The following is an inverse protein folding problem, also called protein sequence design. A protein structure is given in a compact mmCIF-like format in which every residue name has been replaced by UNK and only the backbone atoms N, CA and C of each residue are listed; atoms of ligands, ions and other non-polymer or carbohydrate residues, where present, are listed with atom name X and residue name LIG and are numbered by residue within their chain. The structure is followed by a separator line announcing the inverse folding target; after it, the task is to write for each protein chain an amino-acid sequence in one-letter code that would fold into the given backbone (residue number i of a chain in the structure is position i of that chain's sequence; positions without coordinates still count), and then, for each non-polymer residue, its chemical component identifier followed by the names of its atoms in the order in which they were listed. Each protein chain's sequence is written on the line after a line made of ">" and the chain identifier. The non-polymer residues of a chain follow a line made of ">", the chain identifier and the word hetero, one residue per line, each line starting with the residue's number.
data_IF_353290380595
#
_entry.id   IF_353290380595
#
_cell.length_a   1.000
_cell.length_b   1.000
_cell.length_c   1.000
_cell.angle_alpha   90.00
_cell.angle_beta   90.00
_cell.angle_gamma   90.00
#
_symmetry.space_group_name_H-M   'P 1'
#
loop_
_entity.id
_entity.type
_entity.pdbx_description
1 polymer ?
#
# COMPACT_ATOMS: atom_id res chain seq x y z
N UNK A 1 -28.95 -6.90 -44.07
CA UNK A 1 -29.19 -7.58 -45.76
C UNK A 1 -27.58 -7.12 -46.00
N UNK A 2 -27.32 -8.59 -47.09
CA UNK A 2 -26.28 -9.07 -47.10
C UNK A 2 -25.63 -8.04 -48.61
N UNK A 3 -24.78 -8.36 -48.48
CA UNK A 3 -24.03 -8.61 -50.02
C UNK A 3 -22.91 -8.95 -50.04
N UNK A 4 -22.12 -10.17 -50.78
CA UNK A 4 -20.75 -10.48 -50.72
C UNK A 4 -20.55 -10.89 -52.22
N UNK A 5 -19.28 -10.41 -52.76
CA UNK A 5 -18.58 -10.82 -54.07
C UNK A 5 -17.14 -10.15 -54.15
N UNK A 6 -16.25 -11.02 -54.46
CA UNK A 6 -16.25 -12.47 -55.52
C UNK A 6 -15.04 -12.64 -55.80
N UNK A 7 -14.03 -13.67 -55.70
CA UNK A 7 -13.23 -14.37 -55.93
C UNK A 7 -12.49 -14.75 -57.73
N UNK A 8 -11.53 -14.14 -58.05
CA UNK A 8 -10.71 -14.90 -59.46
C UNK A 8 -9.06 -14.74 -58.93
N UNK A 9 -8.30 -15.92 -58.71
CA UNK A 9 -7.86 -17.17 -59.39
C UNK A 9 -6.71 -16.78 -60.48
N UNK A 10 -5.32 -16.62 -60.23
CA UNK A 10 -4.37 -17.65 -61.23
C UNK A 10 -3.71 -17.29 -62.26
N UNK A 11 -2.25 -16.82 -62.43
CA UNK A 11 -1.61 -17.31 -63.73
C UNK A 11 -0.10 -17.60 -63.24
N UNK A 12 0.36 -18.58 -64.29
CA UNK A 12 1.61 -19.33 -63.34
C UNK A 12 2.15 -19.12 -64.97
N UNK A 13 3.84 -19.01 -64.59
CA UNK A 13 4.79 -19.24 -65.52
C UNK A 13 6.32 -19.38 -64.88
N UNK A 14 6.73 -20.25 -64.50
CA UNK A 14 7.57 -21.56 -65.28
C UNK A 14 9.12 -20.86 -66.30
N UNK A 15 9.83 -21.10 -65.65
CA UNK A 15 11.04 -21.58 -66.20
C UNK A 15 12.02 -22.34 -65.77
N UNK A 16 12.44 -23.19 -66.74
CA UNK A 16 13.65 -24.52 -66.02
C UNK A 16 14.77 -24.45 -66.10
N UNK A 17 15.34 -25.30 -66.04
CA UNK A 17 17.22 -26.15 -66.46
C UNK A 17 18.22 -25.40 -66.69
N UNK A 18 19.41 -25.97 -66.38
CA UNK A 18 19.51 -28.09 -65.82
C UNK A 18 20.87 -27.92 -64.37
N UNK A 19 20.96 -29.01 -64.18
CA UNK A 19 21.69 -29.67 -63.76
C UNK A 19 23.38 -29.58 -63.38
N UNK A 20 23.88 -29.49 -61.98
CA UNK A 20 25.09 -30.41 -62.16
C UNK A 20 25.41 -31.25 -61.05
N UNK A 21 25.26 -32.37 -60.71
CA UNK A 21 25.66 -32.72 -60.01
C UNK A 21 27.18 -33.33 -59.25
N UNK A 22 27.13 -34.09 -58.12
CA UNK A 22 28.88 -35.05 -57.26
C UNK A 22 29.28 -33.89 -56.37
N UNK A 23 29.57 -34.46 -55.43
CA UNK A 23 28.88 -35.23 -54.45
C UNK A 23 29.79 -34.89 -52.86
N UNK A 24 29.22 -35.69 -52.23
CA UNK A 24 29.82 -35.90 -50.42
C UNK A 24 30.76 -35.44 -49.94
N UNK A 25 30.72 -34.62 -49.10
CA UNK A 25 31.84 -34.76 -47.89
C UNK A 25 30.86 -33.73 -46.67
N UNK A 26 30.29 -34.93 -45.89
CA UNK A 26 29.56 -34.55 -44.28
C UNK A 26 30.72 -33.91 -42.94
N UNK A 27 30.72 -32.22 -43.46
CA UNK A 27 30.92 -31.63 -42.83
C UNK A 27 29.55 -31.40 -41.34
N UNK A 28 29.58 -32.52 -40.49
CA UNK A 28 28.60 -32.07 -39.61
C UNK A 28 29.69 -31.21 -38.53
N UNK A 29 29.59 -29.81 -38.79
CA UNK A 29 29.91 -28.63 -37.54
C UNK A 29 28.83 -28.89 -36.83
N UNK A 30 29.05 -29.14 -35.45
CA UNK A 30 28.00 -28.92 -34.35
C UNK A 30 27.26 -27.85 -34.40
N UNK A 31 25.66 -27.42 -34.86
CA UNK A 31 25.02 -26.57 -35.23
C UNK A 31 24.98 -25.85 -33.48
N UNK A 32 25.32 -25.10 -33.76
CA UNK A 32 25.54 -24.51 -31.99
C UNK A 32 23.99 -23.99 -31.96
N UNK A 33 23.48 -25.19 -31.18
CA UNK A 33 21.95 -24.95 -30.53
C UNK A 33 22.01 -23.28 -29.80
N UNK A 34 21.07 -22.23 -30.26
CA UNK A 34 20.96 -21.22 -30.16
C UNK A 34 20.08 -21.43 -28.47
N UNK A 35 20.71 -21.73 -27.34
CA UNK A 35 20.48 -21.37 -26.23
C UNK A 35 19.19 -21.45 -25.95
N UNK A 36 18.49 -22.76 -26.15
CA UNK A 36 17.50 -22.74 -24.93
C UNK A 36 18.32 -22.40 -23.33
N UNK A 37 17.83 -21.35 -22.68
CA UNK A 37 17.96 -21.03 -21.45
C UNK A 37 17.28 -22.27 -20.87
N UNK A 38 18.05 -22.74 -20.42
CA UNK A 38 17.69 -23.85 -18.86
C UNK A 38 17.09 -23.03 -18.01
N UNK A 39 15.98 -23.05 -17.56
CA UNK A 39 15.43 -21.57 -16.47
C UNK A 39 16.15 -22.60 -15.42
N UNK A 40 16.94 -21.94 -14.67
CA UNK A 40 17.91 -22.28 -13.46
C UNK A 40 16.73 -22.89 -12.41
N UNK A 41 17.02 -23.79 -12.26
CA UNK A 41 16.17 -24.29 -10.89
C UNK A 41 16.12 -23.42 -9.81
N UNK A 42 15.13 -23.02 -8.98
CA UNK A 42 15.36 -22.41 -8.16
C UNK A 42 15.67 -22.95 -6.65
N UNK A 43 16.42 -22.59 -6.35
CA UNK A 43 16.55 -23.20 -4.48
C UNK A 43 15.82 -22.70 -3.84
N UNK A 44 14.52 -23.19 -3.32
CA UNK A 44 13.84 -22.89 -2.05
C UNK A 44 13.99 -24.03 -1.61
N UNK A 45 14.51 -23.73 0.23
CA UNK A 45 14.10 -25.01 1.59
C UNK A 45 13.08 -25.39 1.39
N UNK A 46 12.71 -26.79 1.49
CA UNK A 46 11.88 -27.04 2.27
C UNK A 46 11.41 -27.00 3.45
N UNK A 47 12.41 -25.95 4.38
CA UNK A 47 11.98 -25.31 5.33
C UNK A 47 11.84 -23.63 5.44
N UNK A 48 10.97 -23.62 5.78
CA UNK A 48 10.97 -21.70 5.87
C UNK A 48 12.33 -21.45 6.76
N UNK A 49 13.29 -20.19 5.99
CA UNK A 49 13.96 -19.47 6.56
C UNK A 49 13.38 -18.62 8.24
N UNK A 50 13.91 -19.43 9.09
CA UNK A 50 12.98 -18.78 10.47
C UNK A 50 13.94 -17.76 11.27
N UNK A 51 15.53 -17.43 10.56
CA UNK A 51 16.42 -16.78 11.67
C UNK A 51 17.26 -15.95 10.66
N UNK A 52 18.25 -14.96 10.80
CA UNK A 52 19.39 -14.10 10.62
C UNK A 52 19.82 -15.12 9.99
N UNK A 53 20.68 -16.02 10.94
CA UNK A 53 21.64 -16.88 10.86
C UNK A 53 21.26 -17.89 9.37
N UNK A 54 19.93 -18.23 9.54
CA UNK A 54 19.93 -19.54 8.09
C UNK A 54 19.19 -18.49 7.00
N UNK A 55 19.40 -17.15 6.95
CA UNK A 55 19.14 -16.14 5.73
C UNK A 55 20.68 -15.84 4.80
N UNK A 56 21.56 -16.00 6.44
CA UNK A 56 22.95 -15.70 5.94
C UNK A 56 23.80 -16.88 5.50
N UNK A 57 23.23 -17.95 5.90
CA UNK A 57 23.48 -19.17 5.25
C UNK A 57 23.26 -19.49 3.42
N UNK A 58 21.79 -19.30 3.71
CA UNK A 58 21.10 -19.69 2.54
C UNK A 58 22.07 -18.19 1.38
N UNK A 59 22.15 -17.44 1.36
CA UNK A 59 23.02 -16.27 0.77
C UNK A 59 23.89 -16.68 0.48
N UNK A 60 24.96 -17.25 0.99
CA UNK A 60 26.45 -17.55 1.11
C UNK A 60 26.49 -18.72 0.08
N UNK A 61 25.20 -19.89 0.13
CA UNK A 61 25.51 -21.59 -0.11
C UNK A 61 24.50 -21.51 -1.40
N UNK A 62 23.66 -20.64 -1.54
CA UNK A 62 22.40 -20.51 -3.08
C UNK A 62 23.19 -19.65 -4.02
N UNK A 63 23.24 -19.99 -5.34
CA UNK A 63 23.85 -19.13 -6.55
C UNK A 63 23.01 -18.02 -6.92
N UNK A 64 23.51 -17.18 -6.94
CA UNK A 64 23.00 -15.52 -7.38
C UNK A 64 21.89 -16.09 -8.51
N UNK A 65 21.57 -17.13 -9.50
CA UNK A 65 20.78 -17.15 -10.64
C UNK A 65 19.74 -18.55 -10.53
N UNK A 66 19.70 -18.81 -9.23
CA UNK A 66 18.86 -20.00 -8.20
C UNK A 66 18.09 -19.53 -7.13
N UNK A 67 18.87 -18.18 -6.70
CA UNK A 67 18.54 -17.16 -6.01
C UNK A 67 17.15 -16.30 -5.97
N UNK A 68 15.56 -16.50 -5.60
CA UNK A 68 14.73 -15.33 -6.13
C UNK A 68 14.87 -13.92 -5.25
N UNK A 69 15.70 -14.08 -4.25
CA UNK A 69 16.35 -12.97 -4.00
C UNK A 69 16.99 -11.59 -4.90
N UNK A 70 17.27 -12.40 -6.44
CA UNK A 70 18.44 -11.85 -7.15
C UNK A 70 17.08 -11.27 -8.22
N UNK A 71 15.59 -11.52 -7.77
CA UNK A 71 14.87 -10.56 -8.80
C UNK A 71 14.67 -9.14 -8.36
N UNK A 72 15.30 -9.23 -7.05
CA UNK A 72 15.19 -7.33 -6.46
C UNK A 72 16.45 -7.31 -7.06
N UNK A 73 16.23 -5.39 -7.79
CA UNK A 73 17.49 -4.38 -7.96
C UNK A 73 18.45 -4.51 -5.86
N UNK A 74 19.82 -4.43 -6.57
CA UNK A 74 20.55 -4.52 -4.96
C UNK A 74 20.22 -3.90 -3.65
N UNK A 75 19.58 -2.62 -4.33
CA UNK A 75 18.45 -1.91 -3.49
C UNK A 75 17.32 -2.31 -2.49
N UNK A 76 16.75 -2.73 -3.63
CA UNK A 76 15.27 -3.47 -2.91
C UNK A 76 15.83 -4.29 -2.11
N UNK A 77 17.05 -5.35 -2.34
CA UNK A 77 17.06 -6.56 -2.00
C UNK A 77 17.41 -6.07 -1.14
N UNK A 78 18.44 -5.65 -0.50
CA UNK A 78 18.96 -4.70 0.80
C UNK A 78 17.75 -4.85 1.79
N UNK A 79 16.89 -3.11 1.19
CA UNK A 79 16.31 -2.82 1.78
C UNK A 79 14.93 -4.00 2.28
N UNK A 80 14.56 -4.73 1.69
CA UNK A 80 13.60 -6.16 1.97
C UNK A 80 14.07 -6.78 3.47
N UNK A 81 15.67 -6.97 2.89
CA UNK A 81 16.39 -8.03 3.56
C UNK A 81 16.64 -7.08 5.64
N UNK A 82 16.64 -6.07 5.05
CA UNK A 82 17.13 -5.26 6.54
C UNK A 82 15.56 -5.22 7.19
N UNK A 83 14.61 -5.16 6.30
CA UNK A 83 13.08 -5.04 7.19
C UNK A 83 12.56 -6.16 7.85
N UNK A 84 13.68 -7.15 7.67
CA UNK A 84 12.59 -8.71 8.26
C UNK A 84 13.38 -8.89 9.63
N UNK A 85 11.63 -8.71 10.34
CA UNK A 85 11.89 -8.90 11.72
C UNK A 85 11.65 -10.94 11.80
N UNK A 86 12.43 -11.31 12.98
CA UNK A 86 12.24 -12.44 13.54
C UNK A 86 11.83 -12.69 14.88
N UNK A 87 11.00 -13.31 15.36
CA UNK A 87 10.60 -13.94 16.69
C UNK A 87 10.60 -14.70 17.02
N UNK A 88 10.52 -15.66 18.50
CA UNK A 88 10.61 -16.97 18.56
C UNK A 88 9.19 -18.21 18.06
N UNK A 89 8.90 -17.44 17.27
CA UNK A 89 8.23 -18.52 16.03
C UNK A 89 8.81 -18.34 14.96
N UNK A 90 10.03 -17.25 14.54
CA UNK A 90 10.07 -17.55 12.85
C UNK A 90 9.86 -15.96 12.56
N UNK A 91 9.38 -16.06 11.39
CA UNK A 91 9.03 -14.26 10.90
C UNK A 91 8.15 -13.66 11.45
N UNK A 92 8.43 -12.54 12.42
CA UNK A 92 7.19 -11.87 12.93
C UNK A 92 6.61 -10.38 11.98
N UNK A 93 7.41 -10.26 11.03
CA UNK A 93 7.41 -9.03 10.03
C UNK A 93 8.08 -8.55 9.01
N UNK A 94 7.77 -8.05 8.17
CA UNK A 94 8.53 -7.25 6.63
C UNK A 94 8.17 -6.27 6.36
N UNK A 95 8.75 -5.45 5.33
CA UNK A 95 8.48 -4.63 4.68
C UNK A 95 8.23 -5.37 3.38
N UNK A 96 6.34 -5.01 2.69
CA UNK A 96 6.23 -5.40 1.25
C UNK A 96 6.67 -4.32 0.20
N UNK A 97 7.21 -3.08 0.46
CA UNK A 97 7.35 -1.58 -0.23
C UNK A 97 7.59 -2.16 -1.08
N UNK A 98 9.15 -2.93 -1.36
CA UNK A 98 9.89 -2.96 -2.73
C UNK A 98 9.46 -3.91 -3.41
N UNK A 99 8.39 -5.52 -2.72
CA UNK A 99 8.78 -6.38 -3.46
C UNK A 99 7.41 -6.40 -4.66
N UNK A 100 6.21 -4.94 -4.52
CA UNK A 100 5.48 -4.69 -5.55
C UNK A 100 5.99 -3.67 -6.31
N UNK A 101 6.93 -3.17 -6.44
CA UNK A 101 7.64 -2.12 -7.06
C UNK A 101 8.57 -3.08 -8.11
N UNK A 102 8.84 -3.91 -7.77
CA UNK A 102 10.06 -5.33 -8.27
C UNK A 102 9.95 -6.13 -9.27
N UNK A 103 8.55 -6.80 -8.34
CA UNK A 103 8.01 -7.90 -8.90
C UNK A 103 7.26 -8.21 -9.51
N UNK A 104 6.94 -9.07 -10.50
CA UNK A 104 5.06 -9.74 -10.19
C UNK A 104 4.72 -10.70 -9.12
N UNK A 105 3.36 -10.82 -8.90
CA UNK A 105 2.90 -11.55 -8.31
C UNK A 105 3.63 -12.84 -7.70
N UNK A 106 3.09 -13.39 -8.59
CA UNK A 106 3.89 -14.90 -8.86
C UNK A 106 5.27 -15.02 -8.54
N UNK A 107 6.05 -14.19 -8.80
CA UNK A 107 7.70 -13.55 -8.48
C UNK A 107 7.81 -13.63 -6.63
N UNK A 108 6.88 -12.43 -6.51
CA UNK A 108 6.44 -12.12 -5.02
C UNK A 108 5.68 -13.11 -3.95
N UNK A 109 5.35 -14.37 -4.54
CA UNK A 109 4.62 -15.39 -3.71
C UNK A 109 5.79 -16.30 -3.63
N UNK A 110 7.05 -16.65 -4.90
CA UNK A 110 7.73 -17.65 -4.75
C UNK A 110 9.02 -17.23 -4.01
N UNK A 111 9.34 -15.99 -3.90
CA UNK A 111 10.45 -15.08 -2.90
C UNK A 111 9.68 -15.19 -1.47
N UNK A 112 8.90 -14.85 -1.27
CA UNK A 112 8.15 -15.01 0.33
C UNK A 112 8.00 -16.40 0.69
N UNK A 113 7.64 -17.87 -0.12
CA UNK A 113 8.03 -19.05 0.25
C UNK A 113 9.25 -19.10 1.14
N UNK A 114 10.46 -18.70 0.63
CA UNK A 114 11.60 -18.88 1.62
C UNK A 114 11.21 -18.61 3.01
N UNK A 115 10.47 -17.91 3.30
CA UNK A 115 10.05 -17.52 4.70
C UNK A 115 8.69 -18.00 5.20
N UNK A 116 7.85 -18.96 4.50
CA UNK A 116 6.73 -19.10 4.59
C UNK A 116 5.40 -17.86 4.85
N UNK A 117 5.61 -17.26 4.11
CA UNK A 117 4.93 -15.99 4.19
C UNK A 117 4.40 -15.41 2.66
N UNK A 118 4.08 -16.49 2.35
CA UNK A 118 3.54 -16.63 0.46
C UNK A 118 2.39 -16.08 0.43
N UNK A 119 1.51 -16.17 2.14
CA UNK A 119 -0.25 -15.48 1.31
C UNK A 119 -0.06 -14.14 1.58
N UNK A 120 1.08 -13.23 1.91
CA UNK A 120 0.83 -11.96 1.61
C UNK A 120 1.57 -11.32 -0.53
N UNK A 121 1.26 -12.19 -0.86
CA UNK A 121 1.69 -11.69 -1.64
C UNK A 121 0.49 -12.04 -2.95
N UNK A 122 -0.78 -12.19 -2.50
CA UNK A 122 -2.28 -12.32 -2.88
C UNK A 122 -2.74 -11.24 -2.94
N UNK A 123 -2.69 -10.00 -1.91
CA UNK A 123 -3.39 -9.02 -2.29
C UNK A 123 -2.33 -7.89 -2.51
N UNK A 124 -1.08 -8.04 -3.05
CA UNK A 124 -0.02 -7.21 -3.17
C UNK A 124 -0.48 -6.57 -4.79
N UNK A 125 -0.53 -5.40 -5.11
CA UNK A 125 -0.60 -4.44 -6.26
C UNK A 125 0.82 -4.26 -6.93
N UNK A 126 1.23 -5.54 -7.03
CA UNK A 126 2.53 -6.17 -8.33
C UNK A 126 2.85 -6.06 -8.98
N UNK A 127 3.73 -6.01 -9.78
CA UNK A 127 4.05 -5.47 -11.67
C UNK A 127 3.22 -6.46 -12.06
N UNK A 128 2.62 -6.20 -13.18
CA UNK A 128 1.75 -7.38 -14.73
C UNK A 128 2.54 -7.87 -15.47
N UNK A 129 3.78 -7.45 -15.22
CA UNK A 129 4.68 -7.72 -16.37
C UNK A 129 6.29 -7.57 -15.39
N UNK A 130 7.15 -8.49 -15.65
CA UNK A 130 8.78 -8.61 -14.78
C UNK A 130 9.23 -7.04 -15.58
N UNK A 131 10.07 -6.67 -14.44
CA UNK A 131 10.69 -5.32 -14.51
C UNK A 131 11.89 -5.78 -15.41
N UNK A 132 12.13 -5.07 -16.77
CA UNK A 132 13.37 -5.33 -17.37
C UNK A 132 14.19 -5.00 -16.62
N UNK A 133 15.76 -5.97 -16.63
CA UNK A 133 16.82 -5.61 -15.73
C UNK A 133 17.03 -4.03 -15.84
N UNK A 134 17.34 -3.23 -15.15
CA UNK A 134 17.85 -2.10 -15.41
C UNK A 134 19.22 -1.59 -14.57
N UNK A 135 20.02 -1.70 -15.77
CA UNK A 135 21.53 -1.70 -15.45
C UNK A 135 21.81 -0.24 -14.58
N UNK A 136 21.09 0.85 -15.11
CA UNK A 136 21.10 2.03 -14.68
C UNK A 136 21.35 2.68 -13.19
N UNK A 137 22.29 2.93 -12.23
CA UNK A 137 22.37 3.10 -11.09
C UNK A 137 21.79 4.34 -11.02
N UNK A 138 20.45 4.37 -9.74
CA UNK A 138 20.18 5.15 -9.31
C UNK A 138 21.02 6.43 -8.64
N UNK A 139 20.79 7.82 -8.98
CA UNK A 139 21.32 8.86 -7.93
C UNK A 139 20.71 9.33 -6.66
N UNK A 140 18.86 9.23 -7.10
CA UNK A 140 18.41 9.23 -6.07
C UNK A 140 18.07 8.08 -4.81
N UNK A 141 18.56 6.81 -4.95
CA UNK A 141 18.12 5.87 -4.33
C UNK A 141 18.48 6.09 -2.69
N UNK A 142 19.78 6.43 -2.64
CA UNK A 142 20.70 6.68 -1.54
C UNK A 142 20.01 7.78 -0.33
N UNK A 143 18.92 8.80 -1.57
CA UNK A 143 17.95 9.71 -0.25
C UNK A 143 16.69 9.32 -0.30
N UNK A 144 16.41 8.53 -1.00
CA UNK A 144 15.62 7.39 -0.93
C UNK A 144 15.03 6.61 0.77
N UNK A 145 16.40 6.01 0.51
CA UNK A 145 17.19 5.38 1.80
C UNK A 145 16.96 6.00 3.20
N UNK A 146 17.28 7.63 2.90
CA UNK A 146 16.86 8.43 4.35
C UNK A 146 15.69 8.99 4.33
N UNK A 147 14.98 8.53 3.27
CA UNK A 147 14.09 9.77 3.75
C UNK A 147 13.22 8.40 3.96
N UNK A 148 13.10 7.09 3.74
CA UNK A 148 12.35 5.73 4.67
C UNK A 148 12.88 5.75 6.18
N UNK A 149 13.99 6.05 6.04
CA UNK A 149 14.61 5.84 7.82
C UNK A 149 13.39 6.91 8.65
N UNK A 150 13.54 7.83 8.14
CA UNK A 150 13.35 9.10 8.62
C UNK A 150 11.55 9.12 8.52
N UNK A 151 10.79 8.32 7.91
CA UNK A 151 9.32 7.82 8.21
C UNK A 151 9.18 7.00 8.93
N UNK A 152 10.17 5.75 8.84
CA UNK A 152 9.87 4.55 9.87
C UNK A 152 10.14 5.37 11.58
N UNK A 153 11.30 5.98 11.45
CA UNK A 153 11.28 7.08 12.73
C UNK A 153 10.46 7.94 13.20
N UNK A 154 9.32 8.45 12.11
CA UNK A 154 8.18 9.40 12.22
C UNK A 154 7.27 8.25 13.31
N UNK A 155 6.54 7.28 12.45
CA UNK A 155 5.58 6.28 13.23
C UNK A 155 5.94 6.08 14.23
N UNK A 156 7.37 5.71 14.85
CA UNK A 156 7.76 5.01 16.11
C UNK A 156 7.77 6.64 17.46
N UNK A 157 8.28 7.51 16.68
CA UNK A 157 8.13 8.69 17.68
C UNK A 157 6.68 9.70 17.74
N UNK A 158 6.32 9.44 16.64
CA UNK A 158 5.14 10.19 16.73
C UNK A 158 5.10 12.26 16.03
N UNK A 159 6.69 12.45 16.55
CA UNK A 159 6.60 14.03 16.23
C UNK A 159 7.83 14.13 14.94
N UNK A 160 8.34 13.28 14.67
CA UNK A 160 9.29 13.12 13.50
C UNK A 160 9.11 14.10 11.85
N UNK A 161 7.77 14.24 12.04
CA UNK A 161 7.48 14.97 11.04
C UNK A 161 7.80 16.28 9.94
N UNK A 162 8.79 16.89 11.00
CA UNK A 162 9.67 18.09 10.40
C UNK A 162 10.88 17.40 9.35
N UNK A 163 11.54 16.65 9.76
CA UNK A 163 12.68 15.79 9.47
C UNK A 163 11.79 15.08 8.45
N UNK A 164 11.30 14.43 7.78
CA UNK A 164 10.50 13.79 6.36
C UNK A 164 10.61 15.00 5.70
N UNK A 165 9.65 16.15 5.85
CA UNK A 165 9.63 17.13 5.03
C UNK A 165 11.16 18.09 4.83
N UNK A 166 12.21 18.48 5.51
CA UNK A 166 13.42 18.79 5.55
C UNK A 166 14.05 17.27 4.26
N UNK A 167 14.21 16.35 4.74
CA UNK A 167 15.09 15.12 3.75
C UNK A 167 13.83 15.13 2.32
N UNK A 168 12.64 15.33 2.69
CA UNK A 168 11.63 16.19 1.01
C UNK A 168 12.56 16.87 0.37
N UNK A 169 12.34 18.10 1.35
CA UNK A 169 13.06 19.26 0.06
C UNK A 169 14.07 19.61 -0.21
N UNK A 170 15.10 18.72 0.87
CA UNK A 170 16.58 19.12 0.07
C UNK A 170 16.72 17.86 -1.06
N UNK A 171 16.14 16.40 -0.78
CA UNK A 171 16.80 16.03 -1.56
C UNK A 171 16.15 15.63 -3.29
N UNK A 172 14.42 15.65 -2.81
CA UNK A 172 13.59 15.56 -4.08
C UNK A 172 13.21 16.62 -4.42
N UNK A 173 12.99 17.66 -4.21
CA UNK A 173 12.15 18.80 -4.67
C UNK A 173 12.75 19.80 -5.43
N UNK A 174 14.27 19.95 -5.76
CA UNK A 174 14.52 20.33 -6.65
C UNK A 174 14.64 19.53 -8.12
N UNK A 175 14.18 18.67 -7.92
CA UNK A 175 14.18 17.62 -9.28
C UNK A 175 12.53 17.81 -9.67
N UNK A 176 11.43 18.20 -8.74
CA UNK A 176 9.91 18.54 -9.08
C UNK A 176 9.55 19.30 -10.10
N UNK A 177 10.70 20.42 -10.69
CA UNK A 177 10.41 21.27 -11.75
C UNK A 177 10.40 20.37 -13.04
N UNK A 178 9.27 20.11 -13.86
CA UNK A 178 9.33 19.48 -15.30
C UNK A 178 10.95 19.32 -16.25
N UNK A 179 11.52 20.60 -16.44
CA UNK A 179 12.88 20.30 -17.07
C UNK A 179 13.69 19.26 -16.27
N UNK A 180 13.68 19.66 -15.00
CA UNK A 180 14.87 18.42 -14.22
C UNK A 180 14.00 17.29 -14.28
N UNK A 181 12.72 16.93 -14.14
CA UNK A 181 12.30 15.80 -14.41
C UNK A 181 12.07 14.74 -15.59
N UNK A 182 12.32 15.64 -16.90
CA UNK A 182 12.59 15.14 -18.11
C UNK A 182 13.93 14.32 -17.75
N UNK A 183 15.13 15.14 -17.23
CA UNK A 183 16.40 14.89 -17.63
C UNK A 183 16.68 13.88 -16.40
N UNK A 184 15.68 13.34 -15.91
CA UNK A 184 16.03 12.45 -15.02
C UNK A 184 15.99 10.44 -15.65
N UNK A 185 16.48 9.47 -15.28
CA UNK A 185 16.69 8.34 -15.66
C UNK A 185 15.01 7.56 -15.05
N UNK A 186 14.87 6.35 -15.60
CA UNK A 186 13.40 5.67 -14.80
C UNK A 186 13.22 5.56 -14.03
N UNK A 187 14.36 5.48 -13.25
CA UNK A 187 14.42 4.64 -11.81
C UNK A 187 14.56 5.84 -10.68
N UNK A 188 15.74 6.83 -11.31
CA UNK A 188 14.75 8.20 -10.45
C UNK A 188 13.56 8.90 -10.01
N UNK A 189 13.22 8.69 -11.98
CA UNK A 189 12.02 8.94 -11.92
C UNK A 189 10.76 8.60 -10.86
N UNK A 190 10.96 7.32 -10.47
CA UNK A 190 10.25 6.44 -9.92
C UNK A 190 10.28 6.48 -8.41
N UNK A 191 12.26 6.88 -7.96
CA UNK A 191 12.19 7.29 -7.11
C UNK A 191 11.39 8.50 -6.14
N UNK A 192 11.38 9.63 -7.17
CA UNK A 192 10.89 10.47 -7.28
C UNK A 192 9.34 10.19 -6.72
N UNK A 193 8.65 9.68 -7.75
CA UNK A 193 7.19 9.78 -7.49
C UNK A 193 6.58 9.09 -6.05
N UNK A 194 7.62 7.37 -5.43
CA UNK A 194 7.53 7.02 -4.14
C UNK A 194 7.96 7.88 -3.22
N UNK A 195 8.71 8.87 -3.08
CA UNK A 195 9.15 10.02 -2.68
C UNK A 195 8.25 10.64 -1.92
N UNK A 196 7.55 11.50 -3.33
CA UNK A 196 6.07 11.89 -2.97
C UNK A 196 4.61 11.12 -2.39
N UNK A 197 5.11 10.12 -2.93
CA UNK A 197 3.63 9.25 -1.97
C UNK A 197 4.03 9.09 -0.27
N UNK A 198 5.23 8.43 -0.06
CA UNK A 198 5.55 8.27 0.92
C UNK A 198 5.48 10.28 1.86
N UNK A 199 6.22 11.17 1.65
CA UNK A 199 6.02 12.45 2.18
C UNK A 199 4.40 12.90 2.31
N UNK A 200 3.82 12.60 0.92
CA UNK A 200 1.92 12.53 1.30
C UNK A 200 1.24 11.97 2.00
N UNK A 201 1.72 10.40 2.49
CA UNK A 201 0.59 9.90 3.18
C UNK A 201 1.13 10.31 4.76
N UNK A 202 2.65 10.54 5.12
CA UNK A 202 2.82 11.34 6.14
C UNK A 202 1.92 12.58 7.10
N UNK A 203 1.97 13.04 5.63
CA UNK A 203 1.78 14.51 5.99
C UNK A 203 0.44 15.17 5.27
N UNK A 204 -0.47 14.58 4.74
CA UNK A 204 -1.60 14.93 4.04
C UNK A 204 -1.07 16.42 3.20
N UNK A 205 0.10 16.34 2.83
CA UNK A 205 0.01 18.68 2.46
C UNK A 205 0.07 18.12 0.93
N UNK A 206 -1.12 19.40 0.36
CA UNK A 206 -1.54 18.98 -0.95
C UNK A 206 -0.11 19.40 -2.10
N UNK A 207 1.27 19.88 -1.60
CA UNK A 207 2.07 20.10 -2.54
C UNK A 207 3.07 18.49 -2.79
N UNK A 208 2.65 17.50 -2.08
CA UNK A 208 3.21 16.43 -2.17
C UNK A 208 2.56 15.13 -3.48
N UNK A 209 0.81 15.74 -3.15
CA UNK A 209 -0.03 15.11 -4.22
C UNK A 209 0.39 16.26 -5.71
N UNK A 210 0.64 17.56 -5.51
CA UNK A 210 0.95 17.69 -6.73
C UNK A 210 2.61 17.28 -7.36
N UNK A 211 3.19 17.07 -6.90
CA UNK A 211 4.73 15.90 -7.41
C UNK A 211 4.12 14.60 -7.65
N UNK A 212 3.44 13.93 -7.21
CA UNK A 212 3.14 13.04 -7.33
C UNK A 212 2.62 13.31 -8.58
N UNK A 213 1.44 13.93 -8.77
CA UNK A 213 0.96 14.09 -10.33
C UNK A 213 1.69 14.04 -11.48
N UNK A 214 2.99 15.17 -11.44
CA UNK A 214 3.68 15.69 -12.11
C UNK A 214 4.60 14.41 -12.11
N UNK A 215 5.06 13.35 -11.52
CA UNK A 215 5.76 11.97 -11.33
C UNK A 215 5.26 10.86 -12.14
N UNK A 216 4.14 11.03 -11.77
CA UNK A 216 2.78 9.81 -12.86
C UNK A 216 2.78 9.96 -13.64
N UNK A 217 2.61 11.87 -14.32
CA UNK A 217 2.51 11.57 -15.77
C UNK A 217 4.07 11.89 -16.54
N UNK A 218 4.95 11.94 -15.94
CA UNK A 218 6.21 11.52 -16.42
C UNK A 218 5.96 9.92 -16.88
N UNK A 219 6.03 9.39 -16.18
CA UNK A 219 6.45 7.70 -15.98
C UNK A 219 4.61 7.26 -16.95
N UNK A 220 3.87 7.88 -17.26
CA UNK A 220 3.21 7.41 -17.88
C UNK A 220 3.79 7.86 -19.15
N UNK A 221 3.97 8.95 -19.80
CA UNK A 221 4.84 9.75 -20.62
C UNK A 221 5.86 8.40 -21.33
N UNK A 222 6.62 7.71 -20.24
CA UNK A 222 7.82 7.15 -20.31
C UNK A 222 7.15 5.70 -20.57
N UNK A 223 5.62 4.95 -20.41
CA UNK A 223 5.32 3.74 -20.22
C UNK A 223 6.13 2.76 -19.39
N UNK A 224 5.98 3.62 -17.97
CA UNK A 224 6.94 2.73 -16.48
C UNK A 224 5.57 3.06 -16.02
N UNK A 225 4.05 3.16 -15.73
CA UNK A 225 3.03 2.76 -14.76
C UNK A 225 2.62 1.96 -14.80
N UNK A 226 2.80 1.15 -14.03
CA UNK A 226 2.04 -0.43 -13.61
C UNK A 226 0.96 -0.17 -12.72
N UNK A 227 0.46 -1.06 -11.62
CA UNK A 227 -0.30 -1.49 -10.89
C UNK A 227 0.30 -0.67 -9.57
N UNK A 228 1.53 -0.58 -9.40
CA UNK A 228 2.02 -0.15 -7.97
C UNK A 228 1.74 1.60 -7.89
N UNK A 229 2.23 1.98 -9.24
CA UNK A 229 2.13 3.70 -9.57
C UNK A 229 0.48 3.96 -9.42
N UNK A 230 -0.37 3.21 -9.82
CA UNK A 230 -1.79 3.21 -10.18
C UNK A 230 -2.06 3.29 -9.12
N UNK A 231 -1.90 2.07 -8.15
CA UNK A 231 -2.64 2.03 -6.69
C UNK A 231 -2.36 3.10 -5.52
N UNK A 232 -0.93 3.27 -5.65
CA UNK A 232 -0.30 4.84 -4.73
C UNK A 232 -1.20 5.96 -5.21
N UNK A 233 -1.46 6.01 -6.44
CA UNK A 233 -1.61 7.64 -6.68
C UNK A 233 -3.62 7.55 -6.65
N UNK A 234 -3.83 6.11 -6.98
CA UNK A 234 -5.51 6.22 -6.84
C UNK A 234 -5.52 6.81 -5.14
N UNK A 235 -4.79 6.23 -4.42
CA UNK A 235 -5.07 6.19 -2.92
C UNK A 235 -4.34 7.39 -2.18
N UNK A 236 -3.76 8.25 -2.89
CA UNK A 236 -3.11 9.43 -2.31
C UNK A 236 -4.71 10.37 -3.04
N UNK A 237 -5.07 10.39 -4.43
CA UNK A 237 -6.40 11.24 -4.46
C UNK A 237 -7.25 11.00 -3.66
N UNK A 238 -8.27 9.62 -3.36
CA UNK A 238 -9.21 9.35 -2.13
C UNK A 238 -8.40 10.01 -0.52
N UNK A 239 -7.19 10.35 -0.49
CA UNK A 239 -7.02 10.20 0.70
C UNK A 239 -7.02 11.66 1.06
N UNK A 240 -6.47 12.70 -0.54
CA UNK A 240 -7.22 13.84 -0.42
C UNK A 240 -8.23 14.53 -0.97
N UNK A 241 -9.23 13.39 -1.21
CA UNK A 241 -10.53 13.26 -1.46
C UNK A 241 -10.97 13.81 -2.66
N UNK A 242 -10.51 13.82 -3.59
CA UNK A 242 -10.10 14.25 -5.62
C UNK A 242 -10.65 12.54 -5.66
N UNK A 243 -12.10 12.28 -5.52
CA UNK A 243 -12.92 10.75 -5.77
C UNK A 243 -13.12 11.06 -7.33
N UNK A 244 -13.43 12.23 -8.15
CA UNK A 244 -13.62 12.07 -9.10
C UNK A 244 -12.33 11.90 -10.38
N UNK A 245 -11.20 12.07 -9.73
CA UNK A 245 -9.93 12.46 -10.55
C UNK A 245 -9.58 10.69 -10.37
N UNK A 246 -10.36 10.33 -9.14
CA UNK A 246 -9.38 8.75 -8.72
C UNK A 246 -10.24 7.90 -9.47
N UNK A 247 -11.60 8.22 -9.84
CA UNK A 247 -12.41 7.73 -10.79
C UNK A 247 -12.14 7.52 -12.39
N UNK A 248 -11.99 8.72 -12.59
CA UNK A 248 -10.97 9.42 -14.02
C UNK A 248 -9.31 8.29 -13.98
N UNK A 249 -9.02 8.35 -13.45
CA UNK A 249 -7.58 7.32 -13.17
C UNK A 249 -8.44 5.65 -13.59
N UNK A 250 -9.09 5.15 -12.18
CA UNK A 250 -9.34 3.77 -12.42
C UNK A 250 -10.01 3.07 -14.06
N UNK A 251 -11.20 4.30 -14.55
CA UNK A 251 -11.63 3.96 -15.83
C UNK A 251 -10.74 4.24 -17.12
N UNK A 252 -9.21 4.91 -17.12
CA UNK A 252 -8.77 4.84 -17.84
C UNK A 252 -7.61 3.91 -17.80
N UNK A 253 -7.55 3.19 -16.60
CA UNK A 253 -6.52 1.77 -16.22
C UNK A 253 -7.47 0.99 -15.68
N UNK A 254 -8.38 0.28 -16.47
CA UNK A 254 -8.72 -1.13 -15.57
C UNK A 254 -7.95 -2.10 -15.54
N UNK A 255 -6.96 -2.47 -15.19
CA UNK A 255 -5.97 -3.15 -15.32
C UNK A 255 -5.64 -3.18 -13.65
N UNK A 256 -5.85 -1.65 -13.19
CA UNK A 256 -5.54 -2.11 -11.39
C UNK A 256 -6.81 -2.40 -10.77
N UNK A 257 -7.79 -3.19 -11.52
CA UNK A 257 -9.10 -4.78 -10.92
C UNK A 257 -9.54 -4.02 -9.73
N UNK A 258 -9.54 -2.80 -9.42
CA UNK A 258 -10.44 -2.12 -8.04
C UNK A 258 -11.61 -1.66 -8.33
N UNK A 259 -12.31 -1.74 -6.88
CA UNK A 259 -13.78 -1.29 -7.23
C UNK A 259 -13.64 0.23 -7.20
N UNK A 260 -15.02 0.97 -7.86
CA UNK A 260 -14.84 2.22 -7.61
C UNK A 260 -14.89 2.81 -6.42
N UNK A 261 -14.66 4.65 -6.71
CA UNK A 261 -13.76 4.85 -5.27
C UNK A 261 -15.86 5.43 -4.75
N UNK A 262 -16.08 5.68 -3.33
CA UNK A 262 -17.48 5.94 -2.88
C UNK A 262 -17.10 7.36 -3.55
N UNK A 263 -18.30 7.94 -3.89
CA UNK A 263 -18.66 9.46 -4.32
C UNK A 263 -18.85 10.07 -2.53
N UNK A 264 -17.89 10.81 -2.64
CA UNK A 264 -17.38 11.63 -1.54
C UNK A 264 -18.47 13.20 -1.50
N UNK A 265 -18.68 13.09 -0.62
CA UNK A 265 -20.14 14.52 0.11
C UNK A 265 -19.93 15.15 1.12
N UNK A 266 -19.21 16.39 0.97
CA UNK A 266 -19.61 17.31 2.07
C UNK A 266 -20.90 18.21 2.18
N UNK A 267 -22.04 18.21 3.23
CA UNK A 267 -23.36 19.00 3.46
C UNK A 267 -22.68 20.22 3.48
N UNK A 268 -23.36 21.49 3.12
CA UNK A 268 -22.81 22.74 3.36
C UNK A 268 -23.09 23.43 4.62
N UNK A 269 -21.77 22.92 5.63
CA UNK A 269 -21.31 23.77 6.50
C UNK A 269 -20.33 23.33 7.56
N UNK A 270 -19.76 22.75 7.49
CA UNK A 270 -18.23 22.59 7.82
C UNK A 270 -16.82 23.28 7.38
N UNK A 271 -16.76 23.58 8.33
CA UNK A 271 -15.62 24.88 8.53
C UNK A 271 -13.82 24.56 8.29
N UNK A 272 -13.66 24.85 7.33
CA UNK A 272 -12.25 24.66 7.41
C UNK A 272 -10.98 24.35 8.75
N UNK A 273 -10.94 23.47 9.05
CA UNK A 273 -10.25 23.06 10.06
C UNK A 273 -11.00 22.34 11.03
N UNK A 274 -12.31 22.39 10.94
CA UNK A 274 -13.47 21.66 12.08
C UNK A 274 -13.21 20.44 11.49
N UNK A 275 -12.79 19.69 13.15
CA UNK A 275 -13.54 18.02 12.73
C UNK A 275 -14.28 17.53 12.84
N UNK A 276 -13.87 16.30 11.89
CA UNK A 276 -15.03 15.91 10.93
C UNK A 276 -14.77 14.44 10.46
N UNK A 277 -15.80 13.11 10.03
CA UNK A 277 -15.63 12.36 9.52
C UNK A 277 -16.23 11.66 8.76
N UNK A 278 -15.81 11.12 8.00
CA UNK A 278 -16.50 10.44 6.41
C UNK A 278 -17.21 9.47 7.24
N UNK A 279 -18.32 8.77 6.82
CA UNK A 279 -19.05 7.96 7.17
C UNK A 279 -19.84 7.48 6.75
N UNK A 280 -19.76 6.13 6.29
CA UNK A 280 -20.62 5.29 5.22
C UNK A 280 -22.04 5.49 5.18
N UNK A 281 -22.79 5.74 4.22
CA UNK A 281 -24.42 5.79 4.30
C UNK A 281 -25.15 4.39 4.78
N UNK A 282 -26.17 4.14 6.33
CA UNK A 282 -26.30 3.31 6.18
C UNK A 282 -27.27 2.40 5.48
N UNK A 283 -27.41 1.36 5.26
CA UNK A 283 -28.52 0.65 3.97
C UNK A 283 -29.14 1.12 2.79
N UNK A 284 -27.68 1.31 2.54
CA UNK A 284 -27.37 1.97 0.92
C UNK A 284 -26.47 1.12 0.13
N UNK A 285 -27.21 0.67 -0.65
CA UNK A 285 -25.93 0.14 -1.81
C UNK A 285 -25.24 1.12 -2.70
N UNK A 286 -25.07 2.46 -2.13
CA UNK A 286 -24.52 3.04 -3.36
C UNK A 286 -22.80 3.24 -2.52
N UNK A 287 -21.71 3.70 -3.31
CA UNK A 287 -20.54 3.92 -2.63
C UNK A 287 -20.64 5.31 -2.01
N UNK A 288 -21.64 5.59 -1.26
CA UNK A 288 -20.95 7.10 -0.50
C UNK A 288 -20.55 7.27 0.78
N UNK A 289 -19.69 8.33 0.64
CA UNK A 289 -19.21 9.03 1.89
C UNK A 289 -19.63 9.94 2.24
N UNK A 290 -20.51 10.39 3.15
CA UNK A 290 -20.86 11.84 3.62
C UNK A 290 -20.22 12.04 4.95
N UNK A 291 -19.65 13.46 5.04
CA UNK A 291 -18.78 14.64 5.88
C UNK A 291 -20.08 14.95 7.21
N UNK A 292 -19.60 14.26 8.06
CA UNK A 292 -20.42 14.77 9.49
C UNK A 292 -19.50 15.80 10.07
N UNK A 293 -19.56 16.60 11.17
CA UNK A 293 -18.91 17.19 11.86
C UNK A 293 -18.60 16.48 12.93
N UNK A 294 -17.72 16.20 13.38
CA UNK A 294 -17.18 15.53 14.81
C UNK A 294 -16.40 16.35 15.91
N UNK A 295 -17.47 16.38 17.48
CA UNK A 295 -17.29 16.94 18.60
C UNK A 295 -16.74 16.86 19.28
N UNK A 296 -15.56 16.72 19.22
CA UNK A 296 -14.48 17.02 20.43
C UNK A 296 -14.35 17.18 21.35
N UNK A 297 -15.12 18.67 21.33
CA UNK A 297 -15.28 19.01 22.61
C UNK A 297 -17.28 18.14 23.53
N UNK A 298 -17.59 17.35 23.05
CA UNK A 298 -18.25 16.87 24.17
C UNK A 298 -18.04 16.87 25.61
N UNK A 299 -19.08 16.88 26.73
CA UNK A 299 -18.64 16.98 27.93
C UNK A 299 -18.04 15.65 28.37
N UNK A 300 -18.44 14.29 27.88
CA UNK A 300 -17.82 13.35 27.96
C UNK A 300 -18.20 12.71 27.24
N UNK A 301 -17.31 11.93 26.57
CA UNK A 301 -16.90 10.80 25.37
C UNK A 301 -16.14 9.75 25.45
N UNK A 302 -15.85 9.31 24.61
CA UNK A 302 -14.42 7.78 24.56
C UNK A 302 -14.49 7.79 22.76
N UNK A 303 -12.95 8.80 22.52
CA UNK A 303 -12.64 8.34 21.00
C UNK A 303 -12.05 7.37 20.96
N UNK A 304 -12.03 6.09 19.91
CA UNK A 304 -11.47 4.92 19.86
C UNK A 304 -10.82 5.22 18.56
N UNK A 305 -9.41 5.14 18.78
CA UNK A 305 -8.57 4.80 17.36
C UNK A 305 -8.45 2.98 16.88
N UNK A 306 -9.37 2.92 15.71
CA UNK A 306 -9.22 1.80 15.70
C UNK A 306 -8.93 1.68 13.79
N UNK A 307 -8.68 0.09 14.02
CA UNK A 307 -8.78 -0.27 12.10
C UNK A 307 -9.78 -1.02 11.94
N UNK A 308 -9.88 -1.25 10.70
CA UNK A 308 -10.57 -2.27 9.95
C UNK A 308 -10.13 -3.65 9.40
N UNK A 309 -8.65 -3.37 9.45
CA UNK A 309 -7.39 -4.67 8.97
C UNK A 309 -6.53 -5.15 10.42
N UNK A 310 -6.79 -4.04 11.55
CA UNK A 310 -6.38 -4.71 12.98
C UNK A 310 -7.36 -5.68 13.80
N UNK A 311 -6.79 -6.86 13.86
CA UNK A 311 -7.38 -7.97 14.52
C UNK A 311 -7.80 -7.58 15.94
N UNK A 312 -6.51 -6.81 16.76
CA UNK A 312 -7.22 -6.39 18.09
C UNK A 312 -7.81 -5.32 17.86
N UNK A 313 -8.42 -4.46 17.08
CA UNK A 313 -9.62 -3.09 16.78
C UNK A 313 -10.71 -4.27 16.87
N UNK A 314 -10.84 -5.38 16.30
CA UNK A 314 -12.10 -6.56 15.93
C UNK A 314 -12.17 -7.10 17.49
N UNK A 315 -11.15 -8.03 18.19
CA UNK A 315 -11.41 -7.93 19.45
C UNK A 315 -11.99 -7.40 20.53
N UNK A 316 -11.18 -6.23 20.38
CA UNK A 316 -11.99 -4.41 21.33
C UNK A 316 -13.30 -4.87 20.84
N UNK A 317 -13.95 -4.87 19.95
CA UNK A 317 -15.52 -4.70 19.21
C UNK A 317 -15.94 -5.64 19.98
N UNK A 318 -15.91 -6.68 19.43
CA UNK A 318 -16.04 -7.83 20.49
C UNK A 318 -16.67 -8.03 21.58
N UNK A 319 -15.41 -7.64 22.50
CA UNK A 319 -15.27 -8.11 24.20
C UNK A 319 -16.27 -6.76 24.80
N UNK A 320 -16.09 -5.71 23.76
CA UNK A 320 -17.42 -4.54 24.32
C UNK A 320 -18.44 -4.86 23.98
N UNK A 321 -19.12 -5.20 22.80
CA UNK A 321 -20.59 -5.51 22.21
C UNK A 321 -20.88 -6.60 23.48
N UNK A 322 -19.75 -7.50 23.97
CA UNK A 322 -20.53 -8.67 24.76
C UNK A 322 -21.00 -8.52 26.33
N UNK A 323 -20.50 -7.30 26.26
CA UNK A 323 -20.38 -6.21 28.13
C UNK A 323 -21.95 -5.55 27.58
N UNK A 324 -23.00 -6.28 28.31
CA UNK A 324 -24.04 -4.87 28.00
C UNK A 324 -24.00 -3.61 28.97
N UNK A 325 -23.47 -3.01 29.80
CA UNK A 325 -23.28 -2.34 29.96
C UNK A 325 -22.46 -1.22 29.72
N UNK A 326 -21.25 -1.95 29.33
CA UNK A 326 -19.75 -1.09 28.13
C UNK A 326 -20.68 -1.04 26.94
N UNK A 327 -21.26 -2.01 26.03
CA UNK A 327 -22.25 -1.64 25.00
C UNK A 327 -23.12 -0.42 24.76
N UNK A 328 -24.24 -0.01 26.39
CA UNK A 328 -24.48 0.82 25.87
C UNK A 328 -23.85 2.00 26.35
N UNK A 329 -22.91 2.22 26.95
CA UNK A 329 -21.74 3.36 27.07
C UNK A 329 -21.81 3.47 26.11
N UNK A 330 -21.03 2.49 24.99
CA UNK A 330 -20.27 3.06 23.79
C UNK A 330 -20.82 3.73 22.73
N UNK A 331 -22.09 2.68 22.48
CA UNK A 331 -23.21 3.62 21.87
C UNK A 331 -23.54 5.08 21.89
N UNK A 332 -23.70 5.38 23.41
CA UNK A 332 -24.37 6.71 23.58
C UNK A 332 -23.08 8.01 23.35
N UNK A 333 -21.85 7.10 23.97
CA UNK A 333 -20.69 8.20 24.33
C UNK A 333 -19.35 7.40 23.45
N UNK A 334 -19.72 6.53 22.90
CA UNK A 334 -18.06 6.30 22.09
C UNK A 334 -18.33 6.70 20.38
N UNK A 335 -16.96 7.35 20.10
CA UNK A 335 -16.73 7.66 18.48
C UNK A 335 -16.15 6.66 17.85
N UNK A 336 -15.96 5.93 17.39
CA UNK A 336 -15.14 4.70 16.68
C UNK A 336 -14.36 5.49 15.34
N UNK A 337 -13.32 5.82 15.11
CA UNK A 337 -12.22 6.31 13.91
C UNK A 337 -11.66 5.64 13.67
N UNK A 338 -10.77 5.53 12.24
CA UNK A 338 -10.33 4.93 11.10
C UNK A 338 -9.04 6.36 11.24
N UNK A 339 -7.90 6.55 10.77
CA UNK A 339 -6.71 7.12 10.32
C UNK A 339 -7.56 7.46 8.48
N UNK A 340 -6.85 8.37 8.30
CA UNK A 340 -7.62 9.04 7.12
C UNK A 340 -7.57 8.54 5.58
N UNK A 341 -6.15 7.70 5.73
CA UNK A 341 -5.66 6.86 4.48
C UNK A 341 -6.92 5.27 4.26
N UNK A 342 -7.84 5.03 5.06
CA UNK A 342 -8.85 4.17 5.52
C UNK A 342 -10.19 4.39 4.81
N UNK A 343 -9.91 5.98 4.20
CA UNK A 343 -10.91 5.90 3.12
C UNK A 343 -11.35 5.33 1.64
N UNK A 344 -9.83 5.02 1.63
CA UNK A 344 -9.18 4.15 0.51
C UNK A 344 -9.86 2.66 1.19
N UNK A 345 -10.33 2.14 2.19
CA UNK A 345 -10.78 1.02 2.36
C UNK A 345 -12.01 0.45 3.01
N UNK A 346 -13.09 1.37 1.56
CA UNK A 346 -14.84 1.52 2.11
C UNK A 346 -15.55 0.32 2.06
N UNK A 347 -15.27 -1.00 1.35
CA UNK A 347 -15.76 -1.94 2.02
C UNK A 347 -15.44 -2.81 2.95
N UNK A 348 -13.97 -2.53 3.96
CA UNK A 348 -14.14 -3.32 4.95
C UNK A 348 -14.91 -2.19 5.66
N UNK A 349 -14.69 -0.85 5.79
CA UNK A 349 -15.98 0.23 6.67
C UNK A 349 -17.08 -0.20 6.50
N UNK A 350 -17.52 -0.40 5.31
CA UNK A 350 -19.43 -0.92 5.66
C UNK A 350 -19.46 -2.09 5.95
N UNK A 351 -18.76 -3.09 5.94
CA UNK A 351 -18.36 -4.39 6.77
C UNK A 351 -18.75 -4.28 8.23
N UNK A 352 -17.78 -3.72 8.86
CA UNK A 352 -17.18 -3.50 10.31
C UNK A 352 -18.62 -2.63 10.52
N UNK A 353 -19.22 -1.47 9.50
CA UNK A 353 -20.22 -1.26 10.39
C UNK A 353 -21.76 -1.85 10.00
N UNK A 354 -21.41 -2.83 9.35
CA UNK A 354 -22.93 -3.95 9.36
C UNK A 354 -22.65 -5.00 10.67
N UNK A 355 -21.46 -5.02 10.84
CA UNK A 355 -21.26 -6.48 12.09
C UNK A 355 -21.28 -5.84 13.42
N UNK A 356 -20.98 -4.58 13.58
CA UNK A 356 -20.66 -3.35 14.59
C UNK A 356 -21.43 -2.23 15.15
N UNK A 357 -23.36 -2.35 14.54
CA UNK A 357 -23.84 -1.57 14.78
C UNK A 357 -24.03 -0.47 15.56
N UNK A 358 -23.20 -0.91 16.78
CA UNK A 358 -23.65 -0.30 17.88
C UNK A 358 -21.93 0.38 18.32
N UNK A 359 -20.66 0.02 17.59
CA UNK A 359 -19.68 0.75 17.22
C UNK A 359 -18.89 1.48 15.75
N UNK A 360 -20.04 2.53 15.54
CA UNK A 360 -19.52 2.81 14.19
C UNK A 360 -18.32 3.62 13.92
N UNK A 361 -17.49 3.04 13.04
CA UNK A 361 -16.75 3.49 12.39
C UNK A 361 -16.46 4.67 11.63
N UNK A 362 -16.29 5.59 11.79
CA UNK A 362 -16.21 6.70 10.97
C UNK A 362 -14.08 7.09 10.39
N UNK A 363 -13.90 7.57 9.80
CA UNK A 363 -12.59 7.97 9.34
C UNK A 363 -12.90 9.14 9.27
N UNK A 364 -11.39 9.44 10.02
CA UNK A 364 -10.80 11.16 10.08
C UNK A 364 -10.72 11.80 8.81
N UNK A 365 -11.22 13.17 8.30
CA UNK A 365 -11.03 13.93 7.37
C UNK A 365 -9.32 13.68 6.97
N UNK A 366 -9.05 14.55 7.99
CA UNK A 366 -7.73 14.59 7.27
C UNK A 366 -7.15 14.32 9.70
N UNK A 367 -5.57 14.46 9.35
CA UNK A 367 -4.95 14.09 10.29
C UNK A 367 -5.04 15.22 11.64
N UNK A 368 -5.39 16.42 11.21
CA UNK A 368 -5.89 17.23 12.49
C UNK A 368 -7.48 17.22 12.92
N UNK A 369 -8.10 16.53 12.12
CA UNK A 369 -9.15 16.25 12.59
C UNK A 369 -8.75 15.53 13.92
N UNK A 370 -8.16 14.50 14.53
CA UNK A 370 -7.54 13.98 15.79
C UNK A 370 -6.51 14.77 16.15
N UNK A 371 -6.68 16.07 16.97
CA UNK A 371 -5.39 16.37 17.50
C UNK A 371 -4.36 15.52 18.62
N UNK A 372 -5.57 15.14 19.32
CA UNK A 372 -5.12 14.00 20.33
C UNK A 372 -4.00 12.34 20.43
N UNK A 373 -4.27 12.33 18.75
CA UNK A 373 -3.08 11.30 18.36
C UNK A 373 -1.96 11.65 18.43
N UNK A 374 -1.12 10.80 19.10
CA UNK A 374 0.38 11.05 19.57
C UNK A 374 0.79 9.65 18.82
N UNK A 375 0.08 8.34 18.89
CA UNK A 375 0.55 7.50 17.76
C UNK A 375 -0.41 7.08 17.35
N UNK A 376 -0.40 5.62 16.37
CA UNK A 376 -1.21 5.41 15.32
C UNK A 376 -1.13 4.02 15.37
N UNK A 377 -1.10 3.65 16.87
CA UNK A 377 -1.29 1.95 17.48
C UNK A 377 -2.68 1.99 17.62
N UNK A 378 -3.42 0.85 17.13
CA UNK A 378 -4.36 0.64 17.13
C UNK A 378 -4.87 -0.75 17.89
N UNK A 379 -6.15 -0.79 18.86
CA UNK A 379 -6.87 0.19 18.88
C UNK A 379 -6.16 0.90 20.15
N UNK A 380 -6.62 2.46 20.10
CA UNK A 380 -6.47 3.14 21.40
C UNK A 380 -7.51 3.71 21.52
N UNK A 381 -8.10 3.78 22.96
CA UNK A 381 -8.79 4.90 24.00
C UNK A 381 -8.69 5.79 24.91
N UNK A 382 -9.35 6.60 23.79
CA UNK A 382 -8.72 8.02 24.85
C UNK A 382 -9.85 8.73 25.73
N UNK A 383 -9.89 8.96 26.74
CA UNK A 383 -11.04 8.88 27.37
C UNK A 383 -11.22 10.56 27.84
N UNK A 384 -12.26 11.45 26.82
CA UNK A 384 -12.17 12.91 27.06
C UNK A 384 -12.99 13.78 28.22
N UNK A 385 -12.77 14.59 28.32
CA UNK A 385 -13.77 15.28 29.41
C UNK A 385 -13.79 16.97 28.99
N UNK A 386 -15.10 17.10 28.21
CA UNK A 386 -15.00 18.67 27.06
C UNK A 386 -13.82 18.61 26.34
N UNK A 387 -13.14 17.64 25.98
CA UNK A 387 -11.95 17.92 25.01
C UNK A 387 -10.72 17.46 25.36
N UNK A 388 -10.80 17.25 26.60
CA UNK A 388 -9.18 17.26 27.50
C UNK A 388 -9.17 15.76 27.42
N UNK A 389 -7.95 15.05 27.15
CA UNK A 389 -7.85 13.65 27.60
C UNK A 389 -7.54 13.75 28.69
N UNK A 390 -8.11 12.71 29.63
CA UNK A 390 -8.06 12.40 30.84
C UNK A 390 -7.50 11.10 31.72
N UNK A 391 -7.44 10.16 30.41
CA UNK A 391 -7.07 8.57 30.37
C UNK A 391 -6.78 8.25 29.07
N UNK A 392 -5.65 7.32 28.71
CA UNK A 392 -5.86 6.91 27.84
C UNK A 392 -5.48 5.03 27.89
N UNK A 393 -6.01 4.32 27.35
CA UNK A 393 -5.56 3.01 27.05
C UNK A 393 -5.12 2.39 25.88
N UNK A 394 -4.12 1.91 26.09
CA UNK A 394 -3.45 1.40 24.28
C UNK A 394 -3.58 -0.12 24.24
N UNK A 395 -3.51 -0.54 22.86
CA UNK A 395 -3.82 -2.15 22.72
C UNK A 395 -5.05 -2.74 23.56
N UNK A 396 -5.05 -4.24 22.93
CA UNK A 396 -6.04 -4.92 23.10
C UNK A 396 -5.11 -5.88 23.64
N UNK A 397 -4.91 -6.88 24.51
CA UNK A 397 -3.78 -8.02 24.79
C UNK A 397 -4.84 -9.10 24.94
N UNK A 398 -3.88 -10.31 24.68
CA UNK A 398 -4.58 -11.45 25.27
C UNK A 398 -5.08 -11.63 26.57
N UNK A 399 -6.54 -11.59 26.59
CA UNK A 399 -7.19 -11.65 28.12
C UNK A 399 -8.34 -9.95 27.60
N UNK A 400 -8.06 -9.48 27.13
CA UNK A 400 -8.72 -7.98 26.79
C UNK A 400 -8.27 -6.80 27.70
N UNK A 401 -8.90 -5.97 27.72
CA UNK A 401 -8.34 -4.89 28.27
C UNK A 401 -9.81 -4.36 29.25
N UNK A 402 -10.89 -4.46 29.06
CA UNK A 402 -12.20 -4.31 29.91
C UNK A 402 -11.99 -3.71 31.27
N UNK A 403 -10.95 -3.73 32.16
CA UNK A 403 -11.09 -3.00 33.51
C UNK A 403 -10.48 -2.19 33.05
N UNK A 404 -9.64 -1.86 32.39
CA UNK A 404 -8.98 -0.46 32.26
C UNK A 404 -10.08 0.75 31.61
N UNK A 405 -11.00 -0.34 30.52
CA UNK A 405 -11.44 0.52 29.98
C UNK A 405 -12.53 1.43 30.85
N UNK A 406 -13.10 0.34 31.82
CA UNK A 406 -13.78 0.59 33.38
C UNK A 406 -13.38 1.90 33.91
N UNK A 407 -12.65 1.64 34.41
CA UNK A 407 -11.25 2.91 34.98
C UNK A 407 -11.50 4.16 34.00
N UNK A 408 -11.23 3.99 32.46
CA UNK A 408 -11.43 5.49 31.60
C UNK A 408 -12.64 6.35 31.96
N UNK A 409 -13.80 5.29 31.52
CA UNK A 409 -15.06 5.60 31.96
C UNK A 409 -15.35 5.92 33.60
N UNK A 410 -14.97 5.88 34.94
CA UNK A 410 -14.70 6.59 35.90
C UNK A 410 -13.98 8.32 36.00
N UNK A 411 -13.24 7.99 35.16
CA UNK A 411 -12.73 9.52 35.05
C UNK A 411 -13.58 10.52 34.41
N UNK A 412 -13.82 9.74 33.27
CA UNK A 412 -14.91 10.78 32.70
C UNK A 412 -16.48 10.86 33.36
N UNK A 413 -16.75 10.16 34.44
CA UNK A 413 -17.95 10.34 35.36
C UNK A 413 -19.38 9.54 34.69
N UNK A 414 -18.83 8.44 33.44
CA UNK A 414 -19.80 7.65 32.91
C UNK A 414 -20.15 6.57 33.57
N UNK A 415 -19.37 5.82 34.58
CA UNK A 415 -19.38 5.04 35.54
C UNK A 415 -19.12 5.37 36.97
N UNK A 416 -19.70 4.78 37.86
CA UNK A 416 -19.61 5.38 39.24
C UNK A 416 -18.53 3.98 40.10
#
# INVERSE_FOLDING_TARGET
>A
MCMSCSTIVRLLCLLALPFAALPFAALAAPASDPGVTRDAVLAIPATPITSRAALDAYQRDTPPESSPLSWLTPGARRRFIDSLVYREHGLGGMSLADLRYELTREQAYVLLQLFGAQNYAIDLDALTTRAPESPATSTLEPAYDRLLKAVDQAEVDGAQTPTVVQEYAAAFAPAQNDAQRHALGDRDTEFLFRAANLAFRLTGQPTYLADMRGDFAELQRRHRIDRPQLADFHDALLTAHHDDEARALLAAHPALERNPPPSMRTFNRIRKGQPSLWVVTPGTRKRELVRFRFNIRAPAQVIVLASTGCHFSASAAHDIEADPLLSDLFREFGQWVAPPDEVTAFDALREWNQLHPALRLGVAYDRSALPMVERIETPVFYFLDHGTVVDTVVGWPPGGNLDAIRRGMRRIKLLR
#
